data_IF_342656791745
#
_entry.id   IF_342656791745
#
_cell.length_a   1.000
_cell.length_b   1.000
_cell.length_c   1.000
_cell.angle_alpha   90.00
_cell.angle_beta   90.00
_cell.angle_gamma   90.00
#
_symmetry.space_group_name_H-M   'P 1'
#
loop_
_entity.id
_entity.type
_entity.pdbx_description
1 polymer ?
#
# COMPACT_ATOMS: atom_id res chain seq x y z
N UNK A 1 21.55 28.01 -5.41
CA UNK A 1 20.19 27.88 -5.65
C UNK A 1 19.63 26.89 -5.15
N UNK A 2 18.85 26.22 -4.60
CA UNK A 2 18.66 24.92 -4.42
C UNK A 2 18.00 24.13 -5.47
N UNK A 3 18.34 22.84 -5.98
CA UNK A 3 17.38 22.35 -7.28
C UNK A 3 16.48 21.33 -6.36
N UNK A 4 16.48 20.73 -5.24
CA UNK A 4 15.51 19.90 -4.95
C UNK A 4 15.22 20.56 -3.40
N UNK A 5 13.51 20.21 -2.94
CA UNK A 5 13.10 20.44 -1.34
C UNK A 5 12.20 19.48 -1.25
N UNK A 6 12.64 19.19 -0.13
CA UNK A 6 11.65 18.11 0.58
C UNK A 6 11.20 18.52 1.71
N UNK A 7 9.89 18.43 1.52
CA UNK A 7 9.00 18.49 2.31
C UNK A 7 8.66 17.13 3.38
N UNK A 8 9.22 17.11 4.63
CA UNK A 8 8.79 16.06 5.51
C UNK A 8 8.45 15.98 6.71
N UNK A 9 7.60 14.45 7.29
CA UNK A 9 7.34 15.02 8.98
C UNK A 9 8.26 13.64 9.41
N UNK A 10 8.38 13.63 10.36
CA UNK A 10 8.98 12.13 11.01
C UNK A 10 8.01 11.79 11.43
N UNK A 11 8.28 10.43 11.44
CA UNK A 11 6.64 9.36 11.97
C UNK A 11 6.34 9.68 13.42
N UNK A 12 5.17 9.68 13.41
CA UNK A 12 4.45 9.43 14.97
C UNK A 12 3.30 8.32 15.13
N UNK A 13 3.60 7.28 16.08
CA UNK A 13 2.60 6.33 15.69
C UNK A 13 1.28 6.77 16.37
N UNK A 14 0.03 6.37 15.95
CA UNK A 14 -1.21 6.78 16.84
C UNK A 14 -1.88 7.92 15.35
N UNK A 15 -1.15 8.29 14.46
CA UNK A 15 -1.66 9.24 13.09
C UNK A 15 -2.58 8.67 12.44
N UNK A 16 -2.82 7.29 12.35
CA UNK A 16 -3.55 6.59 11.24
C UNK A 16 -2.85 6.21 9.88
N UNK A 17 -1.73 6.41 10.29
CA UNK A 17 -1.14 6.36 8.78
C UNK A 17 0.37 5.42 9.29
N UNK A 18 0.89 4.72 8.23
CA UNK A 18 2.21 3.85 8.52
C UNK A 18 3.23 3.95 7.54
N UNK A 19 4.30 3.61 8.11
CA UNK A 19 5.54 3.96 7.45
C UNK A 19 6.47 2.63 7.48
N UNK A 20 6.20 1.40 7.12
CA UNK A 20 7.18 -0.05 7.08
C UNK A 20 8.23 0.43 5.80
N UNK A 21 9.09 0.75 6.88
CA UNK A 21 10.81 0.69 6.02
C UNK A 21 11.34 -0.56 5.68
N UNK A 22 11.97 -0.65 4.88
CA UNK A 22 12.93 -1.88 4.20
C UNK A 22 14.19 -1.91 5.11
N UNK A 23 14.73 -3.03 5.15
CA UNK A 23 15.96 -3.66 6.26
C UNK A 23 17.16 -2.23 5.98
N UNK A 24 17.44 -1.36 7.08
CA UNK A 24 18.24 -0.33 7.09
C UNK A 24 19.80 -0.96 6.31
N UNK A 25 21.02 -0.18 5.95
CA UNK A 25 22.54 -0.31 5.71
C UNK A 25 23.23 -0.88 6.91
N UNK A 26 23.43 -2.13 6.42
CA UNK A 26 24.37 -2.85 7.73
C UNK A 26 23.45 -4.20 8.37
N UNK A 27 22.32 -4.09 7.76
CA UNK A 27 21.58 -5.32 7.85
C UNK A 27 21.61 -6.46 6.64
N UNK A 28 20.78 -7.41 6.62
CA UNK A 28 20.69 -8.13 5.62
C UNK A 28 19.58 -7.93 4.55
N UNK A 29 19.97 -6.78 3.73
CA UNK A 29 19.43 -5.98 2.38
C UNK A 29 18.91 -6.55 1.41
N UNK A 30 19.39 -7.72 1.43
CA UNK A 30 19.37 -8.36 0.06
C UNK A 30 17.83 -9.04 0.19
N UNK A 31 17.60 -9.51 1.45
CA UNK A 31 15.97 -9.75 1.67
C UNK A 31 15.02 -9.12 1.05
N UNK A 32 14.86 -8.10 1.02
CA UNK A 32 14.12 -6.87 1.05
C UNK A 32 14.65 -5.79 -0.44
N UNK A 33 15.64 -5.81 -0.65
CA UNK A 33 15.65 -4.65 -1.90
C UNK A 33 14.85 -4.35 -2.56
N UNK A 34 14.14 -5.59 -2.88
CA UNK A 34 13.08 -4.96 -4.14
C UNK A 34 11.79 -4.86 -3.50
N UNK A 35 11.27 -5.53 -2.64
CA UNK A 35 10.04 -5.38 -1.54
C UNK A 35 9.44 -4.40 -1.30
N UNK A 36 9.53 -3.21 -1.88
CA UNK A 36 8.41 -1.88 -2.12
C UNK A 36 7.26 -1.91 -2.02
N UNK A 37 6.71 -2.93 -2.92
CA UNK A 37 5.47 -3.49 -3.00
C UNK A 37 4.56 -4.08 -2.05
N UNK A 38 5.46 -5.32 -1.07
CA UNK A 38 5.03 -5.50 0.30
C UNK A 38 5.10 -4.80 0.93
N UNK A 39 6.30 -3.66 0.88
CA UNK A 39 6.06 -2.62 2.21
C UNK A 39 4.66 -1.98 2.13
N UNK A 40 4.38 -1.42 0.65
CA UNK A 40 3.00 -0.52 0.63
C UNK A 40 2.22 -1.88 0.93
N UNK A 41 1.84 -3.18 0.74
CA UNK A 41 0.67 -3.44 0.81
C UNK A 41 0.60 -3.98 1.99
N UNK A 42 1.86 -3.98 2.91
CA UNK A 42 1.81 -3.78 4.60
C UNK A 42 1.19 -2.78 4.86
N UNK A 43 1.23 -1.43 4.81
CA UNK A 43 1.12 -0.21 5.39
C UNK A 43 -0.31 -0.45 5.42
N UNK A 44 -0.57 -0.86 3.69
CA UNK A 44 -2.48 -0.59 3.54
C UNK A 44 -3.02 -1.66 4.75
N UNK A 45 -2.83 -2.40 4.83
CA UNK A 45 -3.04 -3.58 5.62
C UNK A 45 -3.19 -3.54 7.27
N UNK A 46 -2.11 -2.43 7.24
CA UNK A 46 -2.22 -2.21 8.67
C UNK A 46 -3.23 -1.04 8.96
N UNK A 47 -3.38 -0.21 8.10
CA UNK A 47 -4.38 0.92 7.98
C UNK A 47 -6.11 0.28 8.20
N UNK A 48 -6.12 -1.06 6.91
CA UNK A 48 -7.33 -2.00 6.76
C UNK A 48 -8.11 -2.26 8.05
N UNK A 49 -6.20 -3.08 8.94
CA UNK A 49 -6.69 -3.56 10.20
C UNK A 49 -7.34 -2.74 10.99
N UNK A 50 -6.51 -1.92 11.06
CA UNK A 50 -7.38 -0.67 12.13
C UNK A 50 -8.57 -0.09 11.94
N UNK A 51 -9.15 0.20 10.45
CA UNK A 51 -10.16 0.90 10.42
C UNK A 51 -11.38 -0.41 10.33
N UNK A 52 -11.17 -1.62 10.37
CA UNK A 52 -11.93 -2.85 10.78
C UNK A 52 -11.58 -3.84 11.72
N UNK A 53 -10.87 -3.13 13.09
CA UNK A 53 -10.19 -3.26 14.51
C UNK A 53 -11.55 -4.34 15.35
N UNK A 54 -12.71 -3.47 15.32
CA UNK A 54 -14.17 -3.88 16.06
C UNK A 54 -14.43 -5.69 15.06
N UNK A 55 -14.38 -5.33 13.85
CA UNK A 55 -14.95 -6.42 13.29
C UNK A 55 -14.00 -7.45 12.80
N UNK A 56 -12.70 -7.43 13.42
CA UNK A 56 -11.49 -8.15 13.44
C UNK A 56 -11.53 -8.74 14.71
N UNK A 57 -11.84 -8.76 15.62
CA UNK A 57 -11.87 -9.18 17.25
C UNK A 57 -13.23 -9.81 16.94
N UNK A 58 -14.08 -9.35 16.86
CA UNK A 58 -15.41 -10.31 16.44
C UNK A 58 -15.34 -11.31 15.74
N UNK A 59 -14.55 -11.06 14.21
CA UNK A 59 -14.00 -12.56 13.61
C UNK A 59 -13.38 -13.58 14.56
N UNK A 60 -12.07 -13.34 15.21
CA UNK A 60 -11.60 -13.76 16.11
C UNK A 60 -12.64 -14.55 16.84
N UNK A 61 -13.24 -13.56 17.32
CA UNK A 61 -13.83 -14.47 18.78
C UNK A 61 -15.25 -15.34 17.37
N UNK A 62 -15.50 -15.14 16.47
CA UNK A 62 -16.58 -16.19 15.93
C UNK A 62 -16.01 -17.44 15.44
N UNK A 63 -14.28 -17.39 14.67
CA UNK A 63 -14.09 -18.57 14.08
C UNK A 63 -12.88 -19.23 15.16
N UNK A 64 -12.66 -18.57 15.82
CA UNK A 64 -11.53 -18.57 16.07
C UNK A 64 -10.32 -17.83 15.72
N UNK A 65 -8.97 -18.01 16.34
CA UNK A 65 -7.92 -17.52 15.77
C UNK A 65 -7.55 -18.26 14.54
N UNK A 66 -7.13 -17.53 13.17
CA UNK A 66 -6.85 -17.77 12.18
C UNK A 66 -5.28 -17.94 11.97
N UNK A 67 -4.99 -19.72 11.50
CA UNK A 67 -3.47 -19.47 11.41
C UNK A 67 -3.33 -19.52 9.95
N UNK A 68 -2.34 -18.59 9.29
CA UNK A 68 -1.79 -18.90 7.80
C UNK A 68 -0.48 -18.56 8.01
N UNK A 69 0.08 -19.44 6.76
CA UNK A 69 2.03 -19.29 6.85
C UNK A 69 2.68 -19.27 8.37
N UNK A 70 2.00 -20.41 9.45
CA UNK A 70 2.62 -20.48 10.77
C UNK A 70 2.72 -18.84 11.38
N UNK A 71 1.49 -18.08 11.12
CA UNK A 71 1.34 -16.47 11.74
C UNK A 71 -0.44 -16.80 11.73
N UNK A 72 -0.56 -16.21 13.66
CA UNK A 72 -2.06 -15.72 13.72
C UNK A 72 -2.42 -14.56 13.49
N UNK A 73 -3.80 -14.80 12.77
CA UNK A 73 -4.07 -13.56 12.84
C UNK A 73 -4.14 -12.52 13.98
N UNK A 74 -4.82 -12.92 15.40
CA UNK A 74 -4.48 -12.18 16.26
C UNK A 74 -2.71 -11.23 16.28
N UNK A 75 -1.59 -11.69 16.14
CA UNK A 75 -0.40 -11.51 16.08
C UNK A 75 -0.22 -10.49 15.03
N UNK A 76 -1.29 -10.20 14.02
CA UNK A 76 -0.76 -9.32 12.93
C UNK A 76 -1.91 -8.56 13.19
N UNK A 77 -3.18 -8.46 13.62
CA UNK A 77 -3.82 -7.13 13.79
C UNK A 77 -2.76 -6.11 13.89
N UNK A 78 -2.35 -5.90 15.17
CA UNK A 78 -1.66 -4.67 14.97
C UNK A 78 -0.44 -4.71 15.55
N UNK A 79 0.09 -5.25 14.62
CA UNK A 79 1.61 -5.65 14.65
C UNK A 79 3.07 -4.65 14.00
N UNK A 80 2.64 -3.12 14.17
CA UNK A 80 3.19 -2.02 13.34
C UNK A 80 3.82 -1.88 14.52
N UNK A 81 5.19 -1.92 15.73
CA UNK A 81 5.78 -1.43 16.11
C UNK A 81 6.49 -0.37 15.82
N UNK A 82 7.12 -0.02 15.01
CA UNK A 82 8.36 0.46 14.53
C UNK A 82 8.15 0.72 13.02
N UNK A 83 8.85 1.72 12.75
CA UNK A 83 9.06 1.83 10.82
C UNK A 83 10.09 0.69 10.66
N UNK A 84 11.08 -0.09 11.32
CA UNK A 84 11.46 -1.18 11.11
C UNK A 84 10.75 -2.97 11.30
N UNK A 85 9.90 -2.72 12.09
CA UNK A 85 9.09 -3.60 12.85
C UNK A 85 7.58 -4.08 12.20
N UNK A 86 7.36 -4.81 11.30
CA UNK A 86 6.51 -4.97 10.92
C UNK A 86 5.78 -6.12 10.74
N UNK A 87 5.42 -7.01 11.56
CA UNK A 87 4.73 -8.50 11.10
C UNK A 87 4.16 -8.78 9.96
N UNK A 88 3.64 -7.73 9.69
CA UNK A 88 3.17 -8.17 8.32
C UNK A 88 3.85 -8.21 7.29
N UNK A 89 4.85 -7.02 7.23
CA UNK A 89 6.42 -7.47 6.32
C UNK A 89 7.32 -8.40 6.43
N UNK A 90 7.06 -9.12 7.69
CA UNK A 90 7.97 -10.07 8.00
C UNK A 90 7.56 -11.41 7.62
N UNK A 91 6.45 -11.09 7.37
CA UNK A 91 4.96 -11.92 6.74
C UNK A 91 6.12 -12.36 5.15
N UNK A 92 5.71 -10.95 4.31
CA UNK A 92 5.88 -11.47 3.24
C UNK A 92 7.49 -11.34 2.66
N UNK A 93 8.76 -10.81 3.94
CA UNK A 93 9.81 -11.07 3.29
C UNK A 93 10.28 -12.85 3.81
N UNK A 94 9.25 -13.26 4.33
CA UNK A 94 9.72 -14.87 4.46
C UNK A 94 8.98 -15.95 3.44
N UNK A 95 7.76 -14.92 2.78
CA UNK A 95 6.92 -15.88 1.56
C UNK A 95 8.22 -15.34 -0.04
N UNK A 96 8.55 -14.29 0.24
CA UNK A 96 8.77 -13.32 -0.98
C UNK A 96 10.25 -12.66 -0.98
N UNK A 97 10.90 -12.75 0.27
CA UNK A 97 12.25 -12.24 0.60
C UNK A 97 13.21 -13.13 -1.18
N UNK A 98 13.84 -11.78 -1.28
CA UNK A 98 15.36 -12.20 -2.52
C UNK A 98 14.23 -11.93 -3.91
N UNK A 99 13.25 -12.06 -3.83
CA UNK A 99 12.80 -11.53 -5.21
C UNK A 99 12.69 -10.72 -5.56
N UNK A 100 13.36 -11.21 -7.16
CA UNK A 100 14.22 -10.14 -8.64
C UNK A 100 13.21 -9.02 -9.04
N UNK A 101 11.70 -9.46 -9.18
CA UNK A 101 10.69 -9.15 -10.52
C UNK A 101 9.40 -8.08 -9.31
N UNK A 102 9.36 -8.53 -8.45
CA UNK A 102 8.74 -8.02 -7.37
C UNK A 102 7.48 -8.45 -8.07
N UNK A 103 6.22 -8.14 -7.25
CA UNK A 103 4.62 -8.20 -7.31
C UNK A 103 4.11 -6.89 -7.47
N UNK A 104 2.80 -6.51 -7.91
CA UNK A 104 1.85 -5.36 -7.85
C UNK A 104 1.83 -5.89 -6.60
N UNK A 105 1.07 -4.46 -5.53
CA UNK A 105 0.82 -4.56 -4.27
C UNK A 105 -0.45 -5.06 -4.12
N UNK A 106 -1.50 -5.00 -4.96
CA UNK A 106 -2.76 -5.32 -4.36
C UNK A 106 -3.18 -7.09 -4.34
N UNK A 107 -1.71 -7.82 -5.40
CA UNK A 107 -2.26 -9.57 -5.38
C UNK A 107 -1.92 -9.77 -4.16
N UNK A 108 -1.05 -9.09 -3.12
CA UNK A 108 -0.58 -9.06 -1.73
C UNK A 108 -1.58 -8.98 -0.42
N UNK A 109 -2.38 -8.03 -1.29
CA UNK A 109 -3.44 -7.64 -0.27
C UNK A 109 -4.60 -8.59 -0.60
N UNK A 110 -4.62 -9.19 -1.82
CA UNK A 110 -5.43 -10.51 -2.46
C UNK A 110 -5.60 -11.57 -1.84
N UNK A 111 -3.98 -11.82 -1.84
CA UNK A 111 -3.79 -13.10 -0.91
C UNK A 111 -4.11 -12.75 0.03
N UNK A 112 -3.60 -11.55 1.01
CA UNK A 112 -3.77 -11.71 2.90
C UNK A 112 -4.92 -11.63 3.28
N UNK A 113 -6.14 -11.23 2.57
CA UNK A 113 -7.53 -11.35 2.20
C UNK A 113 -8.43 -12.40 2.36
N UNK A 114 -8.46 -12.81 1.31
CA UNK A 114 -9.37 -13.42 0.29
C UNK A 114 -8.49 -15.08 0.37
N UNK A 115 -7.13 -15.18 -0.09
CA UNK A 115 -6.22 -15.79 -0.27
C UNK A 115 -6.19 -16.21 -1.60
N UNK A 116 -6.09 -15.21 -2.72
CA UNK A 116 -5.50 -15.79 -4.12
C UNK A 116 -4.25 -15.39 -3.51
N UNK A 117 -3.98 -16.61 -5.13
CA UNK A 117 -2.25 -16.71 -5.09
C UNK A 117 -2.11 -15.02 -5.82
N UNK A 118 -0.78 -14.79 -5.47
CA UNK A 118 -0.23 -13.78 -6.75
C UNK A 118 0.19 -14.45 -8.25
N UNK A 119 -0.36 -13.58 -9.11
CA UNK A 119 0.12 -13.81 -10.58
C UNK A 119 1.34 -13.64 -10.54
N UNK A 120 1.97 -14.56 -10.93
CA UNK A 120 3.40 -14.46 -11.62
C UNK A 120 3.64 -13.49 -13.08
N UNK A 121 2.30 -13.45 -14.00
CA UNK A 121 2.38 -12.29 -15.32
C UNK A 121 2.38 -10.71 -14.85
N UNK A 122 1.83 -11.07 -13.58
CA UNK A 122 1.65 -9.26 -13.01
C UNK A 122 0.05 -8.97 -13.11
N UNK A 123 -0.96 -9.81 -13.86
CA UNK A 123 -2.19 -9.79 -14.11
C UNK A 123 -3.09 -9.20 -12.44
N UNK A 124 -3.79 -8.88 -12.99
CA UNK A 124 -5.06 -8.89 -11.46
C UNK A 124 -5.41 -10.19 -11.07
N UNK A 125 -5.57 -10.49 -10.21
CA UNK A 125 -6.65 -11.39 -9.67
C UNK A 125 -8.29 -10.92 -10.27
N UNK A 126 -8.86 -12.55 -10.54
CA UNK A 126 -10.37 -12.69 -11.44
C UNK A 126 -11.10 -12.86 -9.97
N UNK A 127 -11.99 -12.26 -9.70
CA UNK A 127 -13.43 -12.95 -8.64
C UNK A 127 -13.42 -14.33 -9.23
N UNK A 128 -13.56 -15.03 -8.26
CA UNK A 128 -14.15 -16.24 -8.11
C UNK A 128 -14.72 -16.98 -7.01
N UNK A 129 -16.07 -17.03 -7.34
CA UNK A 129 -17.36 -17.25 -5.83
C UNK A 129 -16.32 -19.07 -5.70
N UNK A 130 -15.49 -19.79 -6.26
CA UNK A 130 -15.50 -21.17 -6.15
C UNK A 130 -13.72 -21.13 -5.36
N UNK A 131 -13.58 -19.65 -4.96
CA UNK A 131 -11.73 -19.62 -4.85
C UNK A 131 -11.92 -20.42 -3.74
N UNK A 132 -10.51 -21.61 -4.00
CA UNK A 132 -9.90 -22.18 -2.81
C UNK A 132 -8.76 -21.16 -2.64
N UNK A 133 -8.60 -20.71 -1.02
CA UNK A 133 -7.75 -19.96 -0.29
C UNK A 133 -6.24 -20.69 -0.08
N UNK A 134 -5.37 -20.21 -1.08
CA UNK A 134 -3.86 -19.85 -0.37
C UNK A 134 -3.26 -20.65 0.84
N UNK A 135 -2.86 -21.44 1.49
CA UNK A 135 -2.31 -21.40 2.56
C UNK A 135 -1.63 -20.71 3.24
N UNK A 136 -0.71 -19.47 2.33
CA UNK A 136 -0.33 -18.40 2.65
C UNK A 136 -1.04 -16.86 3.19
N UNK A 137 -2.11 -17.21 3.13
CA UNK A 137 -3.10 -16.28 3.05
C UNK A 137 -4.63 -16.60 3.40
N UNK A 138 -5.61 -15.48 2.88
CA UNK A 138 -6.94 -15.92 2.98
C UNK A 138 -7.06 -16.01 4.86
N UNK A 139 -6.83 -14.80 5.52
CA UNK A 139 -7.18 -14.76 6.89
C UNK A 139 -8.66 -14.25 6.81
N UNK A 140 -9.27 -13.27 6.12
CA UNK A 140 -10.26 -13.55 6.11
C UNK A 140 -11.33 -13.88 4.88
N UNK A 141 -10.76 -15.30 4.18
CA UNK A 141 -11.45 -15.75 3.17
C UNK A 141 -13.09 -16.05 3.48
N UNK A 142 -13.33 -16.33 4.78
CA UNK A 142 -14.98 -16.72 5.23
C UNK A 142 -16.06 -15.13 4.94
N UNK A 143 -15.39 -14.33 5.26
CA UNK A 143 -16.25 -13.01 5.48
C UNK A 143 -16.06 -12.60 3.66
N UNK A 144 -14.78 -12.35 2.97
CA UNK A 144 -15.04 -11.75 1.47
C UNK A 144 -14.70 -13.13 0.63
N UNK A 145 -14.63 -14.18 0.67
CA UNK A 145 -14.69 -15.62 -0.57
C UNK A 145 -13.76 -14.64 -1.21
N UNK A 146 -14.43 -15.24 -2.47
CA UNK A 146 -13.96 -14.71 -3.76
C UNK A 146 -13.66 -13.15 -4.20
N UNK A 147 -14.59 -12.23 -3.89
CA UNK A 147 -14.83 -10.68 -4.05
C UNK A 147 -13.98 -10.08 -3.59
N UNK A 148 -12.99 -9.49 -4.11
CA UNK A 148 -12.09 -8.49 -3.92
C UNK A 148 -11.98 -7.05 -3.05
N UNK A 149 -11.15 -7.19 -2.11
CA UNK A 149 -11.43 -5.55 -1.83
C UNK A 149 -10.54 -4.52 -2.55
N UNK A 150 -9.85 -4.97 -3.68
CA UNK A 150 -9.03 -4.12 -4.27
C UNK A 150 -8.85 -3.60 -5.63
N UNK A 151 -8.28 -3.01 -6.63
CA UNK A 151 -8.86 -2.49 -7.41
C UNK A 151 -7.40 -2.45 -8.25
N UNK A 152 -6.58 -2.50 -9.58
CA UNK A 152 -5.52 -1.70 -9.94
C UNK A 152 -5.92 -0.92 -11.62
N UNK A 153 -5.66 0.35 -11.08
CA UNK A 153 -5.81 1.42 -12.47
C UNK A 153 -4.78 2.16 -13.11
N UNK A 154 -4.52 2.13 -14.15
CA UNK A 154 -3.36 2.94 -14.64
C UNK A 154 -3.65 4.64 -14.12
N UNK A 155 -2.40 5.18 -13.96
CA UNK A 155 -2.60 6.65 -13.63
C UNK A 155 -3.01 7.42 -14.43
N UNK A 156 -3.21 7.35 -15.49
CA UNK A 156 -4.07 8.35 -17.00
C UNK A 156 -2.84 9.58 -17.13
N UNK A 157 -4.07 10.28 -17.92
CA UNK A 157 -3.92 11.56 -17.65
C UNK A 157 -3.59 12.13 -16.63
N UNK A 158 -3.38 13.26 -15.87
CA UNK A 158 -3.01 14.40 -14.92
C UNK A 158 -4.38 14.43 -14.31
N UNK A 159 -5.42 14.80 -14.90
CA UNK A 159 -7.20 15.40 -14.48
C UNK A 159 -7.43 13.66 -14.76
N UNK A 160 -7.56 12.41 -15.18
CA UNK A 160 -7.90 11.78 -14.62
C UNK A 160 -7.47 11.36 -12.84
N UNK A 161 -6.43 10.86 -13.22
CA UNK A 161 -5.74 11.03 -11.38
C UNK A 161 -5.99 11.81 -10.88
N UNK A 162 -6.23 13.17 -10.58
CA UNK A 162 -6.63 13.93 -9.95
C UNK A 162 -8.40 13.86 -9.55
N UNK A 163 -8.66 13.66 -10.65
CA UNK A 163 -10.37 12.89 -10.31
C UNK A 163 -10.35 11.76 -9.73
N UNK A 164 -8.88 10.40 -9.72
CA UNK A 164 -9.40 9.07 -9.56
C UNK A 164 -8.98 8.98 -8.02
N UNK A 165 -7.87 10.11 -7.36
CA UNK A 165 -7.77 10.63 -6.10
C UNK A 165 -8.89 10.80 -5.11
N UNK A 166 -9.58 11.80 -5.86
CA UNK A 166 -10.20 12.59 -5.42
C UNK A 166 -11.44 11.49 -4.66
N UNK A 167 -11.97 10.73 -5.89
CA UNK A 167 -13.32 9.26 -5.31
C UNK A 167 -12.35 8.13 -4.57
N UNK A 168 -10.93 8.07 -4.83
CA UNK A 168 -11.32 6.58 -3.94
C UNK A 168 -11.21 7.10 -2.82
N UNK A 169 -10.40 8.43 -2.21
CA UNK A 169 -10.14 8.65 -1.04
C UNK A 169 -11.39 9.22 -0.26
N UNK A 170 -12.58 9.84 -1.26
CA UNK A 170 -13.46 9.91 -0.86
C UNK A 170 -14.58 9.23 -0.07
N UNK A 171 -14.15 7.71 -0.76
CA UNK A 171 -14.74 6.81 -0.72
C UNK A 171 -13.99 6.08 0.17
N UNK A 172 -13.29 6.67 1.24
CA UNK A 172 -12.48 5.72 2.51
C UNK A 172 -11.77 4.86 1.42
N UNK A 173 -11.33 4.93 0.71
CA UNK A 173 -9.89 3.86 -0.09
C UNK A 173 -8.89 4.48 0.33
N UNK A 174 -8.18 3.59 0.18
CA UNK A 174 -6.16 3.57 0.42
C UNK A 174 -5.73 3.68 -0.82
N UNK A 175 -4.39 4.09 -1.03
CA UNK A 175 -4.00 4.18 -2.28
C UNK A 175 -2.53 3.89 -2.05
N UNK A 176 -2.03 2.75 -2.62
CA UNK A 176 -0.47 2.74 -2.97
C UNK A 176 -0.54 3.21 -4.69
N UNK A 177 0.83 4.20 -4.74
CA UNK A 177 0.78 4.85 -6.06
C UNK A 177 2.13 4.51 -6.40
N UNK A 178 1.98 3.89 -7.82
CA UNK A 178 3.23 3.84 -8.48
C UNK A 178 3.96 4.71 -9.38
N UNK A 179 5.44 4.86 -9.21
CA UNK A 179 6.03 5.77 -9.74
C UNK A 179 6.65 5.47 -10.65
N UNK A 180 7.86 6.12 -11.73
CA UNK A 180 9.07 5.53 -12.30
C UNK A 180 10.25 6.69 -11.07
N UNK A 181 10.90 5.42 -10.72
CA UNK A 181 12.25 5.98 -9.89
C UNK A 181 13.54 4.95 -10.68
N UNK A 182 14.20 6.11 -11.64
CA UNK A 182 15.24 5.92 -12.23
C UNK A 182 14.80 4.97 -13.16
N UNK A 183 15.23 4.16 -13.43
CA UNK A 183 15.31 2.92 -14.76
C UNK A 183 14.33 1.85 -14.35
N UNK A 184 13.83 1.88 -12.81
CA UNK A 184 12.77 0.97 -12.08
C UNK A 184 11.07 1.52 -11.93
N UNK A 185 10.83 0.38 -11.55
CA UNK A 185 9.17 0.77 -11.08
C UNK A 185 9.13 0.80 -9.73
N UNK A 186 8.64 1.48 -8.95
CA UNK A 186 8.91 2.24 -8.14
C UNK A 186 7.32 2.36 -6.96
N UNK A 187 7.10 1.83 -5.66
CA UNK A 187 5.62 1.86 -5.21
C UNK A 187 5.93 2.60 -3.90
N UNK A 188 5.10 3.64 -3.34
CA UNK A 188 4.71 4.12 -2.20
C UNK A 188 3.42 4.00 -1.74
N UNK A 189 3.19 4.26 -0.69
CA UNK A 189 1.56 4.36 0.26
C UNK A 189 1.56 6.01 -0.09
N UNK A 190 0.07 5.83 -0.45
CA UNK A 190 -0.44 7.36 -0.90
C UNK A 190 -1.70 7.69 0.26
N UNK A 191 -1.12 8.39 1.18
CA UNK A 191 -2.14 9.16 2.52
C UNK A 191 -3.02 10.25 2.41
N UNK A 192 -2.67 10.96 1.19
CA UNK A 192 -3.43 12.24 1.67
C UNK A 192 -3.34 12.85 -0.19
N UNK A 193 -4.20 13.54 -0.36
CA UNK A 193 -4.03 14.65 -1.39
C UNK A 193 -4.02 15.86 -1.56
N UNK A 194 -3.39 17.18 -1.83
CA UNK A 194 -3.33 18.78 -1.71
C UNK A 194 -4.49 19.02 -3.22
N UNK A 195 -5.03 19.90 -3.04
CA UNK A 195 -5.47 20.08 -3.78
C UNK A 195 -5.88 22.16 -4.03
N UNK A 196 -5.43 22.52 -5.25
CA UNK A 196 -5.94 24.02 -5.17
C UNK A 196 -7.12 24.98 -5.85
N UNK A 197 -7.39 26.24 -5.00
CA UNK A 197 -8.84 26.25 -5.12
C UNK A 197 -9.59 26.20 -6.51
N UNK A 198 -8.95 25.65 -7.45
CA UNK A 198 -9.84 25.07 -8.88
C UNK A 198 -10.31 23.91 -8.67
N UNK A 199 -9.94 23.38 -7.72
CA UNK A 199 -9.65 21.18 -7.36
C UNK A 199 -8.76 20.71 -8.06
N UNK A 200 -8.09 21.52 -8.47
CA UNK A 200 -6.70 20.72 -9.44
C UNK A 200 -5.70 19.83 -8.18
N UNK A 201 -4.99 18.43 -8.41
CA UNK A 201 -4.40 18.20 -7.81
C UNK A 201 -3.38 19.04 -7.90
N UNK A 202 -2.72 19.22 -6.64
CA UNK A 202 -1.21 19.95 -6.78
C UNK A 202 -0.50 19.42 -5.38
N UNK A 203 -0.44 18.10 -4.79
CA UNK A 203 0.47 17.23 -4.22
C UNK A 203 0.02 16.12 -3.54
N UNK A 204 0.66 15.21 -3.26
CA UNK A 204 0.64 13.90 -2.95
C UNK A 204 1.58 13.68 -1.32
N UNK A 205 0.90 12.99 0.15
CA UNK A 205 1.40 13.03 0.95
C UNK A 205 1.71 11.41 1.36
N UNK A 206 3.06 10.77 1.56
CA UNK A 206 3.40 9.32 1.19
C UNK A 206 4.12 9.26 2.10
N UNK A 207 4.37 8.15 2.41
CA UNK A 207 5.54 7.30 3.19
C UNK A 207 6.19 6.07 1.84
N UNK A 208 7.85 6.01 2.35
CA UNK A 208 7.97 5.28 0.95
C UNK A 208 9.46 4.41 1.70
N UNK A 209 9.00 3.30 1.31
CA UNK A 209 9.84 1.95 2.44
C UNK A 209 11.39 2.33 1.68
N UNK A 210 11.70 2.59 1.13
CA UNK A 210 13.60 3.14 0.71
C UNK A 210 14.03 4.62 1.30
N UNK A 211 13.27 4.73 2.19
CA UNK A 211 13.78 6.32 3.01
C UNK A 211 14.33 5.54 4.54
N UNK A 212 14.58 4.55 4.80
CA UNK A 212 14.80 3.65 5.85
C UNK A 212 16.54 4.17 6.32
N UNK A 213 17.12 4.75 5.36
CA UNK A 213 18.40 5.34 5.84
C UNK A 213 18.28 6.54 5.82
N UNK A 214 17.25 7.74 5.61
CA UNK A 214 17.05 9.01 5.91
C UNK A 214 16.89 9.26 7.67
N UNK A 215 17.57 10.26 8.08
CA UNK A 215 16.96 10.82 9.43
C UNK A 215 15.55 11.52 9.30
N UNK A 216 14.88 10.96 10.21
CA UNK A 216 13.56 12.11 10.63
C UNK A 216 12.62 12.04 9.57
N UNK A 217 12.22 11.00 9.32
CA UNK A 217 11.49 10.53 7.79
C UNK A 217 10.15 9.46 8.37
N UNK A 218 8.93 10.20 8.39
CA UNK A 218 8.39 9.48 7.93
C UNK A 218 7.01 9.49 6.49
N UNK A 219 6.38 10.63 6.36
CA UNK A 219 5.66 11.07 5.53
C UNK A 219 6.71 12.05 4.69
N UNK A 220 6.24 12.10 3.68
CA UNK A 220 6.87 13.13 2.20
C UNK A 220 5.77 13.54 1.60
N UNK A 221 6.14 14.78 1.35
CA UNK A 221 5.04 16.00 0.17
C UNK A 221 5.65 15.75 -0.78
N UNK A 222 5.47 15.14 -1.88
CA UNK A 222 5.43 15.25 -3.38
C UNK A 222 4.59 16.24 -3.99
N UNK A 223 5.26 17.37 -4.94
CA UNK A 223 4.57 17.69 -5.69
C UNK A 223 4.07 16.79 -7.03
N UNK A 224 2.93 17.23 -7.31
CA UNK A 224 1.98 16.61 -8.55
C UNK A 224 1.73 17.52 -9.52
N UNK A 225 2.73 17.67 -10.74
CA UNK A 225 2.96 18.36 -12.00
C UNK A 225 1.88 17.65 -13.15
N UNK A 226 1.41 18.28 -13.80
CA UNK A 226 0.93 18.18 -15.44
C UNK A 226 2.10 18.58 -16.37
N UNK A 227 2.65 17.86 -16.70
CA UNK A 227 3.85 17.54 -18.00
C UNK A 227 3.25 16.58 -19.41
N UNK A 228 2.80 17.79 -20.25
CA UNK A 228 2.16 17.27 -21.78
C UNK A 228 1.18 16.20 -21.27
N UNK A 229 0.49 16.45 -19.87
CA UNK A 229 -0.86 15.41 -19.60
C UNK A 229 -0.95 14.44 -18.73
N UNK A 230 0.80 14.17 -18.18
CA UNK A 230 1.04 13.32 -17.24
C UNK A 230 1.31 13.83 -16.00
N UNK A 231 0.74 13.15 -15.17
CA UNK A 231 1.06 13.34 -13.81
C UNK A 231 2.51 13.12 -13.44
N UNK A 232 3.23 14.14 -12.72
CA UNK A 232 4.49 13.27 -12.50
C UNK A 232 4.48 13.92 -10.83
N UNK A 233 5.62 13.02 -9.87
CA UNK A 233 5.83 13.42 -8.81
C UNK A 233 7.36 14.36 -8.54
N UNK A 234 7.68 15.47 -7.83
CA UNK A 234 8.48 15.93 -7.86
C UNK A 234 9.04 16.95 -6.87
N UNK A 235 10.12 16.62 -6.45
CA UNK A 235 11.01 17.54 -5.53
C UNK A 235 11.74 18.38 -6.08
N UNK A 236 11.81 18.85 -7.61
CA UNK A 236 12.96 19.69 -8.21
C UNK A 236 12.32 20.84 -8.47
N UNK A 237 12.53 21.65 -7.83
CA UNK A 237 12.27 22.86 -7.72
C UNK A 237 12.83 24.07 -9.42
N UNK A 238 13.55 23.88 -10.12
CA UNK A 238 14.43 24.37 -10.88
C UNK A 238 13.86 24.08 -12.16
N UNK A 239 13.57 22.54 -12.71
CA UNK A 239 13.20 21.79 -13.68
C UNK A 239 11.45 21.31 -13.30
N UNK A 240 11.07 22.41 -14.17
CA UNK A 240 9.37 21.92 -14.01
C UNK A 240 8.90 20.63 -14.72
N UNK A 241 9.75 20.31 -15.94
CA UNK A 241 9.52 19.25 -16.56
C UNK A 241 10.26 17.98 -15.70
N UNK A 242 10.98 17.89 -14.96
CA UNK A 242 11.37 16.96 -13.88
C UNK A 242 10.70 16.30 -13.21
N UNK A 243 10.41 15.30 -13.13
CA UNK A 243 9.84 14.50 -11.83
C UNK A 243 9.58 12.87 -12.40
N UNK A 244 9.01 12.07 -11.55
CA UNK A 244 8.97 10.72 -11.64
C UNK A 244 7.13 10.58 -12.64
N UNK A 245 7.30 10.16 -13.52
CA UNK A 245 6.18 10.00 -13.80
C UNK A 245 5.22 8.69 -13.25
N UNK A 246 3.91 9.01 -12.93
CA UNK A 246 2.95 8.27 -12.16
C UNK A 246 2.78 6.98 -13.01
N UNK A 247 2.65 5.86 -12.68
CA UNK A 247 2.36 4.56 -13.02
C UNK A 247 0.64 4.10 -12.85
N UNK A 248 0.77 3.07 -11.76
CA UNK A 248 -0.45 2.56 -11.27
C UNK A 248 -1.10 2.76 -10.03
N UNK A 249 -2.32 3.14 -9.90
CA UNK A 249 -2.89 2.88 -8.66
C UNK A 249 -3.66 1.72 -8.18
N UNK A 250 -2.85 1.40 -7.10
CA UNK A 250 -3.17 0.34 -5.89
C UNK A 250 -4.07 0.47 -4.78
N UNK A 251 -5.40 -0.07 -5.24
CA UNK A 251 -6.68 0.72 -4.41
C UNK A 251 -6.90 -0.46 -3.19
N UNK A 252 -7.21 -0.04 -2.28
CA UNK A 252 -8.37 -0.60 -0.75
C UNK A 252 -9.05 -0.10 -0.35
N UNK A 253 -10.15 -0.60 -1.03
CA UNK A 253 -11.09 -0.67 0.27
C UNK A 253 -11.75 -1.52 1.48
N UNK A 254 -12.34 -0.70 2.48
CA UNK A 254 -12.53 -1.40 3.59
C UNK A 254 -13.34 -2.69 4.10
N UNK A 255 -14.66 -2.91 2.09
CA UNK A 255 -14.92 -3.78 2.21
C UNK A 255 -16.69 -3.71 3.65
N UNK A 256 -16.85 -3.39 4.02
CA UNK A 256 -18.05 -2.36 5.52
C UNK A 256 -19.17 -3.27 5.14
N UNK A 257 -19.55 -3.26 3.70
CA UNK A 257 -20.71 -4.19 3.74
C UNK A 257 -20.95 -5.42 3.80
N UNK A 258 -19.66 -6.17 3.36
CA UNK A 258 -19.52 -7.38 3.53
C UNK A 258 -19.32 -8.16 5.53
N UNK A 259 -18.47 -6.93 5.98
CA UNK A 259 -18.67 -7.11 7.40
C UNK A 259 -20.06 -7.45 8.05
N UNK A 260 -21.17 -6.46 7.25
CA UNK A 260 -22.76 -6.75 7.87
C UNK A 260 -23.15 -7.92 7.68
N UNK A 261 -22.91 -8.27 6.57
CA UNK A 261 -23.71 -9.47 6.00
C UNK A 261 -23.34 -10.99 6.88
N UNK A 262 -21.86 -10.86 7.02
CA UNK A 262 -21.59 -11.80 7.77
C UNK A 262 -21.67 -11.65 9.14
N UNK A 263 -21.86 -11.23 9.63
CA UNK A 263 -22.34 -10.74 11.23
C UNK A 263 -23.83 -11.12 11.74
N UNK A 264 -24.75 -10.79 10.66
CA UNK A 264 -26.24 -11.08 10.49
C UNK A 264 -26.49 -12.59 10.89
#
# INVERSE_FOLDING_TARGET
>A
FDTYVIYKAPFSSGNGWYDVNKTRSGGNIDIDKNLCFAATASNMLHWWLDQNSENVDNYIAKNGDIIRANRRLSELKNSFESQEESKIFELYKVLYGYNERGFYSDLLMDLFINGYRPRLSGATNIENDNLIPDNNGGFFYDVFKGEKLTDRTDGGDYEYLSEKLKEVLGDGGLVGLSHKALSRNHIVTLWGAEYDLNGNLKAVYVSDSDDQDESDVGMKRYEVRNVGGKAKLSTNISDKSAGAAVGYLHILYLGSNRWNNYFK
#
